data_IF_740230736479
#
_entry.id   IF_740230736479
#
_cell.length_a   1.000
_cell.length_b   1.000
_cell.length_c   1.000
_cell.angle_alpha   90.00
_cell.angle_beta   90.00
_cell.angle_gamma   90.00
#
_symmetry.space_group_name_H-M   'P 1'
#
loop_
_entity.id
_entity.type
_entity.pdbx_description
1 polymer ?
#
# COMPACT_ATOMS: atom_id res chain seq x y z
N UNK A 1 -11.82 -12.30 -24.53
CA UNK A 1 -10.84 -12.47 -25.48
C UNK A 1 -11.82 -11.97 -26.92
N UNK A 2 -12.57 -13.29 -27.03
CA UNK A 2 -13.45 -13.18 -28.11
C UNK A 2 -14.28 -11.90 -28.16
N UNK A 3 -15.30 -11.30 -27.55
CA UNK A 3 -15.61 -9.99 -27.27
C UNK A 3 -15.15 -9.05 -27.54
N UNK A 4 -14.08 -8.90 -27.62
CA UNK A 4 -13.04 -7.99 -27.39
C UNK A 4 -12.75 -7.43 -29.21
N UNK A 5 -12.50 -8.63 -29.80
CA UNK A 5 -12.26 -8.39 -30.79
C UNK A 5 -13.57 -7.97 -32.06
N UNK A 6 -14.47 -8.34 -31.39
CA UNK A 6 -15.73 -7.66 -32.07
C UNK A 6 -16.45 -6.64 -32.20
N UNK A 7 -16.02 -5.84 -31.26
CA UNK A 7 -16.06 -4.30 -31.02
C UNK A 7 -15.00 -3.38 -31.71
N UNK A 8 -13.66 -3.76 -32.22
CA UNK A 8 -12.85 -3.62 -32.78
C UNK A 8 -13.05 -3.29 -34.41
N UNK A 9 -13.86 -4.72 -35.04
CA UNK A 9 -14.00 -4.84 -36.02
C UNK A 9 -15.42 -3.79 -36.41
N UNK A 10 -15.91 -3.33 -35.45
CA UNK A 10 -17.17 -2.60 -35.93
C UNK A 10 -17.06 -0.89 -35.99
N UNK A 11 -16.00 -0.73 -35.32
CA UNK A 11 -15.39 0.42 -35.32
C UNK A 11 -14.08 0.66 -36.86
N UNK A 12 -13.89 -0.05 -37.38
CA UNK A 12 -12.81 -0.40 -38.45
C UNK A 12 -13.64 -0.05 -39.75
N UNK A 13 -14.88 -0.57 -39.75
CA UNK A 13 -15.40 -0.53 -41.10
C UNK A 13 -16.40 1.18 -41.48
N UNK A 14 -16.36 1.75 -40.53
CA UNK A 14 -16.97 2.79 -40.49
C UNK A 14 -15.70 4.19 -41.16
N UNK A 15 -14.55 3.94 -40.95
CA UNK A 15 -13.79 4.96 -40.95
C UNK A 15 -12.58 4.65 -42.21
N UNK A 16 -12.66 3.15 -42.87
CA UNK A 16 -11.78 3.46 -43.85
C UNK A 16 -12.76 3.71 -44.85
N UNK A 17 -14.02 4.34 -44.98
CA UNK A 17 -13.91 4.79 -46.61
C UNK A 17 -13.99 6.08 -47.00
N UNK A 18 -12.58 6.42 -46.05
CA UNK A 18 -12.70 8.04 -46.61
C UNK A 18 -11.27 8.64 -46.68
N UNK A 19 -10.47 7.94 -46.79
CA UNK A 19 -8.84 8.03 -46.66
C UNK A 19 -7.71 7.10 -47.71
N UNK A 20 -7.30 7.73 -48.29
CA UNK A 20 -5.93 7.33 -49.33
C UNK A 20 -5.54 6.30 -48.62
N UNK A 21 -4.65 5.35 -49.57
CA UNK A 21 -4.08 3.95 -49.07
C UNK A 21 -2.49 4.43 -48.51
N UNK A 22 -2.46 5.59 -47.85
CA UNK A 22 -0.87 5.43 -47.86
C UNK A 22 -0.46 5.93 -46.98
N UNK A 23 -1.29 6.95 -45.87
CA UNK A 23 -1.53 7.02 -44.92
C UNK A 23 -2.00 6.54 -42.89
N UNK A 24 -2.77 5.53 -43.36
CA UNK A 24 -3.80 4.97 -42.85
C UNK A 24 -2.94 4.01 -41.79
N UNK A 25 -1.61 3.61 -41.57
CA UNK A 25 -0.56 2.57 -41.36
C UNK A 25 0.02 3.45 -39.55
N UNK A 26 0.24 4.44 -39.91
CA UNK A 26 1.26 5.40 -39.26
C UNK A 26 0.35 5.88 -38.09
N UNK A 27 -1.36 6.32 -38.63
CA UNK A 27 -1.68 7.24 -38.05
C UNK A 27 -2.75 6.19 -36.67
N UNK A 28 -2.50 5.01 -37.23
CA UNK A 28 -3.37 3.43 -36.65
C UNK A 28 -2.16 2.83 -35.19
N UNK A 29 -1.18 2.85 -35.55
CA UNK A 29 -0.27 3.12 -35.03
C UNK A 29 0.08 4.03 -33.66
N UNK A 30 -0.03 5.47 -34.07
CA UNK A 30 0.03 6.39 -33.21
C UNK A 30 -0.88 6.39 -32.30
N UNK A 31 -2.66 6.35 -32.70
CA UNK A 31 -3.17 5.95 -31.95
C UNK A 31 -3.60 4.79 -31.01
N UNK A 32 -2.88 3.89 -31.20
CA UNK A 32 -2.57 2.79 -30.56
C UNK A 32 -0.80 3.04 -29.00
N UNK A 33 -0.40 3.38 -29.78
CA UNK A 33 0.78 4.14 -28.99
C UNK A 33 0.25 5.27 -28.19
N UNK A 34 -0.67 6.03 -28.39
CA UNK A 34 -1.30 6.81 -27.17
C UNK A 34 -2.39 6.53 -26.28
N UNK A 35 -3.15 5.40 -26.84
CA UNK A 35 -4.03 5.31 -26.11
C UNK A 35 -3.58 4.26 -24.79
N UNK A 36 -2.44 3.84 -24.96
CA UNK A 36 -1.49 2.71 -24.24
C UNK A 36 -0.76 2.87 -22.94
N UNK A 37 -0.91 4.62 -22.84
CA UNK A 37 0.12 5.57 -22.42
C UNK A 37 -0.72 6.29 -21.02
N UNK A 38 -2.15 6.16 -21.45
CA UNK A 38 -2.81 6.94 -20.09
C UNK A 38 -3.79 5.51 -19.39
N UNK A 39 -3.56 4.45 -18.80
CA UNK A 39 -3.92 3.44 -17.81
C UNK A 39 -4.20 4.02 -16.88
N UNK A 40 -5.52 5.00 -16.64
CA UNK A 40 -5.90 5.38 -15.16
C UNK A 40 -6.44 4.33 -14.49
N UNK A 41 -5.76 4.09 -13.13
CA UNK A 41 -6.19 3.29 -12.27
C UNK A 41 -7.71 3.38 -11.75
N UNK A 42 -8.09 3.68 -11.70
CA UNK A 42 -9.53 4.06 -11.41
C UNK A 42 -10.83 4.35 -12.22
N UNK A 43 -11.15 2.88 -12.81
CA UNK A 43 -11.91 2.96 -14.03
C UNK A 43 -13.33 2.17 -13.08
N UNK A 44 -14.78 3.39 -13.17
CA UNK A 44 -15.89 3.50 -12.67
C UNK A 44 -16.64 1.18 -13.56
N UNK A 45 -15.97 0.92 -14.62
CA UNK A 45 -16.41 0.07 -14.58
C UNK A 45 -16.16 -1.35 -13.71
N UNK A 46 -14.70 -1.27 -13.44
CA UNK A 46 -14.39 -1.88 -12.36
C UNK A 46 -15.35 -2.14 -11.05
N UNK A 47 -15.25 -0.64 -10.63
CA UNK A 47 -15.73 -0.68 -9.46
C UNK A 47 -17.77 -1.19 -9.23
N UNK A 48 -18.32 -1.10 -10.74
CA UNK A 48 -19.72 -1.56 -11.28
C UNK A 48 -19.44 -3.17 -11.54
N UNK A 49 -18.20 -3.74 -11.92
CA UNK A 49 -18.16 -4.78 -12.11
C UNK A 49 -18.29 -5.71 -10.73
N UNK A 50 -17.60 -5.45 -9.97
CA UNK A 50 -17.77 -5.59 -8.85
C UNK A 50 -19.22 -5.69 -7.62
N UNK A 51 -19.14 -4.74 -7.91
CA UNK A 51 -20.72 -4.25 -6.91
C UNK A 51 -21.55 -5.23 -7.45
N UNK A 52 -21.77 -5.53 -8.88
CA UNK A 52 -22.41 -6.08 -9.36
C UNK A 52 -22.86 -7.57 -9.61
N UNK A 53 -21.67 -8.22 -8.52
CA UNK A 53 -20.96 -9.44 -8.30
C UNK A 53 -21.65 -9.78 -7.06
N UNK A 54 -22.66 -10.83 -6.64
CA UNK A 54 -23.54 -10.97 -5.74
C UNK A 54 -22.28 -12.07 -4.37
N UNK A 55 -21.66 -12.51 -5.61
CA UNK A 55 -20.15 -13.35 -4.73
C UNK A 55 -19.21 -12.20 -4.21
N UNK A 56 -19.30 -10.93 -4.09
CA UNK A 56 -18.05 -10.44 -4.00
C UNK A 56 -17.88 -10.70 -2.47
N UNK A 57 -18.88 -10.58 -1.63
CA UNK A 57 -18.77 -10.35 -0.71
C UNK A 57 -17.98 -8.90 0.40
N UNK A 58 -17.78 -8.03 -0.88
CA UNK A 58 -17.05 -6.63 -0.13
C UNK A 58 -18.13 -5.68 -1.43
N UNK A 59 -17.73 -4.37 -0.83
CA UNK A 59 -18.10 -3.14 -2.25
C UNK A 59 -17.00 -2.51 -2.55
N UNK A 60 -17.07 -1.95 -3.84
CA UNK A 60 -15.76 -1.13 -4.43
C UNK A 60 -16.38 0.21 -4.40
N UNK A 61 -15.80 1.17 -4.00
CA UNK A 61 -15.80 2.40 -3.82
C UNK A 61 -14.58 3.38 -4.88
N UNK A 62 -14.54 4.67 -5.74
CA UNK A 62 -13.77 5.11 -6.33
C UNK A 62 -13.15 6.26 -5.01
N UNK A 63 -12.12 6.27 -4.64
CA UNK A 63 -11.48 7.07 -4.10
C UNK A 63 -10.81 8.71 -4.63
N UNK A 64 -11.52 9.35 -4.56
CA UNK A 64 -11.07 10.83 -5.47
C UNK A 64 -9.40 11.04 -4.98
N UNK A 65 -9.08 10.51 -4.36
CA UNK A 65 -7.36 10.69 -3.86
C UNK A 65 -6.78 10.34 -5.32
N UNK A 66 -7.00 8.69 -5.43
CA UNK A 66 -6.41 8.53 -6.62
C UNK A 66 -7.16 8.40 -7.80
N UNK A 67 -7.50 9.55 -8.54
CA UNK A 67 -8.32 9.72 -9.47
C UNK A 67 -7.89 10.13 -10.61
N UNK A 68 -6.83 10.49 -10.14
CA UNK A 68 -5.33 11.17 -11.74
C UNK A 68 -4.16 10.23 -11.30
N UNK A 69 -4.50 9.22 -10.53
CA UNK A 69 -2.63 7.64 -10.55
C UNK A 69 -3.15 7.22 -11.51
N UNK A 70 -1.71 6.97 -12.47
CA UNK A 70 -1.49 5.85 -13.83
C UNK A 70 -1.63 4.55 -12.45
N UNK A 71 -1.20 3.55 -13.34
CA UNK A 71 -1.11 2.14 -12.65
C UNK A 71 0.28 2.61 -11.98
N UNK A 72 1.52 2.97 -12.96
CA UNK A 72 2.67 3.24 -12.29
C UNK A 72 2.68 4.10 -11.11
N UNK A 73 2.63 4.80 -11.19
CA UNK A 73 2.35 6.21 -9.49
C UNK A 73 1.70 4.85 -8.55
N UNK A 74 0.14 4.53 -9.13
CA UNK A 74 -0.11 3.50 -7.18
C UNK A 74 0.82 2.30 -7.08
N UNK A 75 1.50 1.57 -8.26
CA UNK A 75 2.71 0.79 -7.60
C UNK A 75 3.66 1.03 -6.71
N UNK A 76 4.04 2.53 -7.11
CA UNK A 76 5.28 3.09 -6.18
C UNK A 76 4.46 3.23 -4.51
N UNK A 77 3.28 2.96 -4.52
CA UNK A 77 2.91 2.62 -3.11
C UNK A 77 2.80 1.67 -2.73
N UNK A 78 2.83 0.38 -3.51
CA UNK A 78 2.90 -0.42 -2.78
C UNK A 78 4.32 -1.39 -2.39
N UNK A 79 5.04 -0.80 -0.89
CA UNK A 79 6.25 -1.06 -0.95
C UNK A 79 6.66 -2.04 0.02
N UNK A 80 5.91 -2.87 0.29
CA UNK A 80 6.37 -4.30 1.28
C UNK A 80 7.05 -5.41 0.08
N UNK A 81 8.33 -5.69 0.40
CA UNK A 81 9.35 -6.40 -0.01
C UNK A 81 9.04 -7.79 0.08
N UNK A 82 9.88 -8.69 -0.11
CA UNK A 82 9.29 -10.24 -0.04
C UNK A 82 10.51 -10.76 1.18
N UNK A 83 9.86 -10.53 2.24
CA UNK A 83 11.21 -11.25 3.40
C UNK A 83 12.14 -12.58 2.66
N UNK A 84 13.70 -12.07 2.84
CA UNK A 84 14.46 -13.17 2.40
C UNK A 84 14.74 -14.61 3.53
N UNK A 85 14.46 -16.36 2.77
CA UNK A 85 14.27 -16.87 3.86
C UNK A 85 15.13 -16.94 4.80
N UNK A 86 16.85 -16.63 4.98
CA UNK A 86 17.62 -16.66 5.58
C UNK A 86 17.28 -15.47 6.78
N UNK A 87 16.28 -14.55 7.26
CA UNK A 87 15.91 -13.82 7.58
C UNK A 87 15.08 -14.28 8.51
N UNK A 88 14.09 -14.75 8.03
CA UNK A 88 12.77 -15.86 8.94
C UNK A 88 13.16 -16.78 9.51
N UNK A 89 14.16 -17.55 9.43
CA UNK A 89 15.27 -18.97 10.15
C UNK A 89 15.58 -18.14 11.34
N UNK A 90 15.79 -16.98 11.28
CA UNK A 90 16.55 -16.70 13.05
C UNK A 90 15.24 -15.91 13.84
N UNK A 91 14.14 -16.12 13.25
CA UNK A 91 13.20 -16.00 14.16
C UNK A 91 12.57 -16.87 15.12
N UNK A 92 12.46 -16.39 15.97
CA UNK A 92 11.75 -17.73 17.06
C UNK A 92 10.58 -17.84 16.82
N UNK A 93 9.92 -18.83 16.89
CA UNK A 93 8.58 -19.83 16.35
C UNK A 93 8.02 -19.65 17.92
N UNK A 94 6.73 -18.50 17.90
CA UNK A 94 5.57 -19.07 19.08
C UNK A 94 4.53 -20.10 18.46
N UNK A 95 4.91 -21.09 19.53
CA UNK A 95 3.28 -22.22 19.31
C UNK A 95 2.13 -21.97 20.50
N UNK A 96 1.07 -21.94 20.22
CA UNK A 96 -0.13 -21.94 20.97
C UNK A 96 -0.88 -23.11 20.60
N UNK A 97 -1.11 -24.35 22.12
CA UNK A 97 -1.88 -25.22 21.94
C UNK A 97 -2.96 -25.18 21.32
N UNK A 98 -3.69 -26.33 20.54
CA UNK A 98 -5.04 -26.58 19.27
C UNK A 98 -6.03 -26.23 20.63
N UNK A 99 -6.05 -26.44 21.71
CA UNK A 99 -7.22 -26.09 22.87
C UNK A 99 -7.41 -24.90 23.22
N UNK A 100 -6.63 -24.31 22.73
CA UNK A 100 -7.30 -22.65 23.09
C UNK A 100 -8.68 -22.45 22.75
N UNK A 101 -9.21 -21.60 23.58
CA UNK A 101 -10.16 -21.58 23.45
C UNK A 101 -10.58 -19.82 22.78
N UNK A 102 -10.83 -19.83 21.84
CA UNK A 102 -10.68 -18.57 21.14
C UNK A 102 -11.81 -17.98 21.08
N UNK A 103 -12.15 -16.65 20.99
CA UNK A 103 -13.63 -15.95 21.11
C UNK A 103 -13.75 -16.05 19.63
N UNK A 104 -14.92 -16.14 19.62
CA UNK A 104 -15.47 -15.95 18.04
C UNK A 104 -15.48 -14.53 17.38
N UNK A 105 -15.34 -13.84 17.91
CA UNK A 105 -15.28 -12.38 17.42
C UNK A 105 -14.02 -11.58 18.48
N UNK A 106 -13.34 -10.73 17.81
CA UNK A 106 -12.25 -9.94 18.68
C UNK A 106 -12.30 -8.81 17.52
N UNK A 107 -12.39 -7.33 18.38
CA UNK A 107 -11.41 -6.32 17.98
C UNK A 107 -10.71 -5.59 18.77
N UNK A 108 -9.56 -5.48 18.94
CA UNK A 108 -8.35 -4.58 19.52
C UNK A 108 -8.92 -3.49 19.99
N UNK A 109 -9.88 -2.75 19.18
CA UNK A 109 -10.47 -1.35 19.78
C UNK A 109 -10.85 -1.74 20.83
N UNK A 110 -11.72 -2.40 20.91
CA UNK A 110 -12.85 -2.84 21.60
C UNK A 110 -11.75 -3.26 23.32
N UNK A 111 -11.28 -4.26 23.21
CA UNK A 111 -10.63 -4.80 24.02
C UNK A 111 -9.46 -4.31 24.99
N UNK A 112 -9.14 -3.22 23.92
CA UNK A 112 -8.16 -2.11 24.93
C UNK A 112 -8.55 -0.66 24.43
N UNK A 113 -9.75 -0.20 24.89
CA UNK A 113 -10.50 1.02 24.45
C UNK A 113 -9.54 2.09 25.29
N UNK A 114 -8.30 2.35 25.99
CA UNK A 114 -7.79 3.10 26.40
C UNK A 114 -6.47 3.51 25.85
N UNK A 115 -6.40 2.61 24.70
CA UNK A 115 -5.31 2.36 23.65
C UNK A 115 -5.67 3.21 22.52
N UNK A 116 -5.50 4.76 22.23
CA UNK A 116 -5.65 5.40 21.35
C UNK A 116 -5.44 5.22 19.74
N UNK A 117 -3.81 4.61 19.95
CA UNK A 117 -3.25 4.45 18.90
C UNK A 117 -3.76 3.24 17.91
N UNK A 118 -4.13 1.99 18.56
CA UNK A 118 -5.12 0.91 17.64
C UNK A 118 -6.19 1.74 17.05
N UNK A 119 -6.65 2.64 17.23
CA UNK A 119 -7.73 2.99 16.41
C UNK A 119 -7.44 4.16 15.31
N UNK A 120 -6.39 4.24 15.72
CA UNK A 120 -5.71 5.66 14.82
C UNK A 120 -4.96 5.28 13.13
N UNK A 121 -6.27 5.73 12.55
CA UNK A 121 -5.31 5.44 11.25
C UNK A 121 -4.39 6.77 10.50
N UNK A 122 -3.26 6.35 10.10
CA UNK A 122 -2.64 7.01 9.63
C UNK A 122 -2.55 6.96 7.98
N UNK A 123 -1.84 8.06 7.46
CA UNK A 123 -1.50 8.21 6.01
C UNK A 123 0.30 8.24 5.54
N UNK A 124 0.23 7.32 4.82
CA UNK A 124 1.32 6.85 4.51
C UNK A 124 1.77 8.11 2.92
N UNK A 125 1.10 9.05 2.33
CA UNK A 125 1.35 9.65 1.49
C UNK A 125 1.80 9.00 0.37
N UNK A 126 2.93 9.79 -0.23
CA UNK A 126 3.00 9.73 -1.73
C UNK A 126 4.31 8.50 -1.85
N UNK A 127 4.57 7.52 -0.38
CA UNK A 127 5.84 6.92 0.04
C UNK A 127 5.57 5.27 -0.09
N UNK A 128 6.17 4.95 -0.84
CA UNK A 128 6.26 3.26 -0.52
C UNK A 128 6.55 2.65 1.12
N UNK A 129 6.10 3.50 1.64
CA UNK A 129 6.56 3.48 3.62
C UNK A 129 5.30 2.42 4.11
N UNK A 130 4.43 1.74 3.55
CA UNK A 130 3.40 0.83 4.36
C UNK A 130 4.14 -0.15 5.01
N UNK A 131 5.57 -0.81 4.48
CA UNK A 131 5.89 -1.63 5.74
C UNK A 131 6.33 -1.31 6.80
N UNK A 132 6.82 0.22 7.33
CA UNK A 132 7.26 1.11 8.14
C UNK A 132 5.86 1.29 9.03
N UNK A 133 4.90 2.07 8.34
CA UNK A 133 3.32 1.67 8.86
C UNK A 133 2.93 1.29 9.78
N UNK A 134 2.77 -0.53 9.29
CA UNK A 134 2.70 -1.36 9.66
C UNK A 134 3.35 -2.06 10.81
N UNK A 135 4.24 -1.80 10.88
CA UNK A 135 5.41 -2.40 12.14
C UNK A 135 5.25 -1.31 13.01
N UNK A 136 5.48 0.29 12.71
CA UNK A 136 5.11 1.70 14.01
C UNK A 136 3.98 1.28 14.56
N UNK A 137 2.91 1.08 13.90
CA UNK A 137 1.28 1.30 14.40
C UNK A 137 1.36 -0.11 15.32
N UNK A 138 1.97 -0.99 14.85
CA UNK A 138 1.91 -2.19 15.61
C UNK A 138 2.56 -2.19 16.98
N UNK A 139 3.49 -1.57 16.78
CA UNK A 139 4.54 -1.22 18.09
C UNK A 139 4.07 -0.45 18.59
N UNK A 140 3.20 0.55 18.43
CA UNK A 140 2.41 1.64 19.44
C UNK A 140 1.71 1.29 20.28
N UNK A 141 0.73 0.25 19.17
CA UNK A 141 -0.31 -0.48 20.33
C UNK A 141 0.44 -1.35 21.35
N UNK A 142 1.12 -2.34 20.78
CA UNK A 142 1.90 -2.99 22.06
C UNK A 142 2.48 -2.33 23.11
N UNK A 143 3.24 -1.19 22.83
CA UNK A 143 3.25 -0.48 24.22
C UNK A 143 2.50 0.06 25.04
N UNK A 144 1.12 0.36 24.08
CA UNK A 144 0.44 0.69 25.27
C UNK A 144 -0.56 -0.45 26.10
N UNK A 145 -0.58 -1.46 25.11
CA UNK A 145 -1.13 -2.99 25.80
C UNK A 145 -0.37 -3.61 26.85
N UNK A 146 1.42 -3.27 26.33
CA UNK A 146 1.78 -4.38 27.82
C UNK A 146 2.80 -2.80 28.79
N UNK A 147 2.73 -2.11 28.37
CA UNK A 147 3.12 -0.58 29.55
C UNK A 147 2.01 -0.06 29.91
N UNK A 148 1.22 0.06 29.27
CA UNK A 148 -0.15 1.51 29.35
C UNK A 148 0.50 2.71 29.00
N UNK A 149 1.38 2.63 27.98
CA UNK A 149 1.96 4.01 27.30
C UNK A 149 1.28 4.63 26.28
N UNK A 150 0.33 5.29 25.81
CA UNK A 150 -0.90 5.26 25.25
C UNK A 150 0.00 6.64 24.06
N UNK A 151 1.02 5.88 23.32
CA UNK A 151 2.04 6.83 22.71
C UNK A 151 2.59 6.58 21.02
N UNK A 152 1.97 7.64 20.26
CA UNK A 152 2.34 7.12 18.86
C UNK A 152 4.07 7.10 18.55
N UNK A 153 4.79 6.26 17.50
CA UNK A 153 5.72 5.91 17.15
C UNK A 153 6.13 6.55 15.90
N UNK A 154 7.34 6.78 15.80
CA UNK A 154 7.51 7.82 14.86
C UNK A 154 7.86 6.64 13.15
N UNK A 155 6.96 7.16 12.09
CA UNK A 155 7.71 6.33 11.11
C UNK A 155 8.61 7.24 10.49
N UNK A 156 8.84 7.98 10.70
CA UNK A 156 9.90 8.84 9.72
C UNK A 156 11.47 8.65 10.31
N UNK A 157 11.46 8.36 11.78
CA UNK A 157 13.03 7.84 12.31
C UNK A 157 13.15 6.25 11.91
N UNK A 158 11.77 5.60 11.98
CA UNK A 158 12.58 3.74 11.29
C UNK A 158 13.23 4.33 9.70
N UNK A 159 12.15 4.91 8.62
CA UNK A 159 12.54 5.42 7.38
C UNK A 159 13.95 5.74 7.16
N UNK A 160 14.29 6.72 8.16
CA UNK A 160 15.91 7.61 8.21
C UNK A 160 16.72 7.04 8.47
N UNK A 161 16.75 5.78 9.60
CA UNK A 161 17.44 5.49 10.59
C UNK A 161 17.91 4.45 10.22
N UNK A 162 16.95 3.06 9.81
CA UNK A 162 16.90 2.09 9.46
C UNK A 162 17.93 1.18 7.95
N UNK A 163 17.89 2.69 7.60
CA UNK A 163 18.86 2.39 6.06
C UNK A 163 18.56 1.01 5.20
N UNK A 164 19.59 0.41 4.85
CA UNK A 164 19.61 -0.47 3.54
C UNK A 164 19.66 -2.04 4.73
N UNK A 165 19.18 -2.11 6.16
CA UNK A 165 18.96 -2.99 6.95
C UNK A 165 17.43 -3.16 6.81
N UNK A 166 16.89 -2.35 6.71
CA UNK A 166 14.98 -2.56 6.23
C UNK A 166 14.63 -2.53 5.06
N UNK A 167 15.32 -1.56 3.75
CA UNK A 167 15.17 -1.68 2.62
C UNK A 167 15.75 -0.28 2.37
N UNK A 168 14.67 0.34 1.44
CA UNK A 168 15.08 1.47 0.55
C UNK A 168 13.90 2.82 0.65
N UNK A 169 13.81 2.71 1.82
CA UNK A 169 12.62 3.66 2.66
C UNK A 169 11.61 3.69 1.28
N UNK A 170 10.91 4.52 1.37
CA UNK A 170 9.91 5.02 0.05
C UNK A 170 10.15 4.36 -1.21
N UNK A 171 11.12 3.85 -1.84
CA UNK A 171 11.15 2.52 -2.52
C UNK A 171 10.98 1.02 -2.25
N UNK A 172 10.67 0.98 -0.50
CA UNK A 172 9.90 -0.05 0.25
C UNK A 172 10.96 -1.04 0.40
N UNK A 173 10.39 -1.85 1.52
CA UNK A 173 11.29 -2.67 2.95
C UNK A 173 10.56 -3.62 3.64
N UNK A 174 10.55 -4.14 4.95
CA UNK A 174 11.03 -5.73 4.82
C UNK A 174 10.53 -5.36 6.47
N UNK A 175 9.13 -5.45 6.39
CA UNK A 175 8.60 -5.60 7.88
C UNK A 175 9.25 -6.24 8.97
N UNK A 176 9.84 -7.33 9.32
CA UNK A 176 10.34 -8.24 9.40
C UNK A 176 11.88 -7.24 10.10
N UNK A 177 12.42 -6.78 9.17
CA UNK A 177 13.71 -6.02 9.16
C UNK A 177 13.66 -5.03 10.53
N UNK A 178 12.18 -4.30 10.04
CA UNK A 178 12.11 -3.52 11.21
C UNK A 178 11.42 -3.46 12.77
N UNK A 179 11.01 -4.49 12.99
CA UNK A 179 11.03 -5.27 13.98
C UNK A 179 11.98 -6.16 14.81
N UNK A 180 13.37 -6.31 13.75
CA UNK A 180 14.68 -6.48 14.25
C UNK A 180 15.47 -4.74 14.85
N UNK A 181 15.52 -3.86 13.49
CA UNK A 181 15.58 -2.95 13.76
C UNK A 181 15.32 -2.45 15.32
N UNK A 182 13.87 -2.54 15.68
CA UNK A 182 13.14 -2.02 16.80
C UNK A 182 13.68 -2.87 18.18
N UNK A 183 13.86 -4.13 18.15
CA UNK A 183 14.91 -4.95 19.24
C UNK A 183 16.25 -4.43 19.57
N UNK A 184 16.92 -3.61 18.57
CA UNK A 184 18.40 -3.14 18.46
C UNK A 184 18.41 -1.55 19.36
N UNK A 185 17.58 -0.73 18.41
CA UNK A 185 17.57 0.42 18.45
C UNK A 185 16.80 1.54 19.30
N UNK A 186 15.33 0.82 19.25
CA UNK A 186 14.40 1.12 19.42
C UNK A 186 13.31 2.26 18.32
N UNK A 187 12.87 3.39 18.31
CA UNK A 187 12.11 3.95 17.48
C UNK A 187 12.41 5.64 18.33
N UNK A 188 12.14 6.95 17.57
CA UNK A 188 11.37 7.62 18.71
C UNK A 188 9.78 7.74 18.65
N UNK A 189 9.02 9.06 19.65
CA UNK A 189 7.89 9.09 19.21
C UNK A 189 7.77 10.25 17.94
N UNK A 190 6.57 10.06 17.16
CA UNK A 190 6.33 10.43 16.09
C UNK A 190 5.69 12.39 16.69
N UNK A 191 6.00 12.50 17.79
CA UNK A 191 6.13 13.94 18.21
C UNK A 191 7.29 14.53 17.96
N UNK A 192 8.28 13.35 18.38
CA UNK A 192 10.10 13.86 18.42
C UNK A 192 10.59 13.88 16.92
N UNK A 193 9.76 12.77 15.98
CA UNK A 193 9.80 13.41 14.17
C UNK A 193 9.00 12.61 13.85
N UNK A 194 8.27 13.84 13.27
CA UNK A 194 6.80 13.52 12.55
C UNK A 194 7.34 13.16 11.41
N UNK A 195 6.54 12.27 10.63
CA UNK A 195 6.23 11.70 9.31
C UNK A 195 5.82 13.13 8.60
N UNK A 196 6.68 13.21 7.26
CA UNK A 196 6.64 14.60 6.98
C UNK A 196 5.14 15.04 6.25
N UNK A 197 5.02 16.07 6.61
CA UNK A 197 3.98 17.20 5.05
C UNK A 197 5.05 18.60 4.86
N UNK A 198 6.06 18.20 3.68
CA UNK A 198 7.09 19.11 3.07
C UNK A 198 7.67 20.08 3.90
N UNK A 199 8.10 20.53 5.59
CA UNK A 199 8.20 21.54 6.33
C UNK A 199 9.33 21.21 6.74
N UNK A 200 10.06 19.93 6.67
CA UNK A 200 11.11 19.38 7.39
C UNK A 200 11.29 19.37 9.67
N UNK A 201 10.84 18.38 9.87
CA UNK A 201 11.27 18.83 11.04
C UNK A 201 12.95 18.33 11.16
N UNK A 202 13.66 19.01 11.90
CA UNK A 202 15.50 18.87 12.11
C UNK A 202 15.32 17.14 12.69
N UNK A 203 15.55 16.12 11.76
CA UNK A 203 15.91 14.71 12.29
C UNK A 203 17.17 15.28 13.09
N UNK A 204 17.27 14.65 14.09
CA UNK A 204 18.64 14.72 15.34
C UNK A 204 20.15 14.44 14.42
N UNK A 205 19.96 13.37 13.41
CA UNK A 205 20.59 12.29 12.60
C UNK A 205 19.99 10.62 13.40
N UNK A 206 20.49 9.96 12.59
CA UNK A 206 21.27 8.54 13.54
C UNK A 206 22.52 8.85 13.67
#
# INVERSE_FOLDING_TARGET
>A
FFVFLFFLSLSFSFFSFFLPPSSSFTFSLFFLLLSSCLLFLLQESIAKEVNENPGAGWKAAINPRFSNSTVGQFKRLLGVKQTPRNELSSIPVVTHPKSLNLPKEFDARTAWPQCSTIGRILDQGHCGSCWAFGAVESLSDRFCIHFGVDVPLSVNDLLACCGFLCGSGCDGGYPISAWKYFAHHGVVTEECDPYFDQIGCSHPGC
#
